data_IF_884407943694
#
_entry.id   IF_884407943694
#
_cell.length_a   1.000
_cell.length_b   1.000
_cell.length_c   1.000
_cell.angle_alpha   90.00
_cell.angle_beta   90.00
_cell.angle_gamma   90.00
#
_symmetry.space_group_name_H-M   'P 1'
#
loop_
_entity.id
_entity.type
_entity.pdbx_description
1 polymer ?
#
# COMPACT_ATOMS: atom_id res chain seq x y z
N UNK A 1 1.64 4.46 -24.99
CA UNK A 1 1.65 4.75 -23.13
C UNK A 1 1.90 3.64 -22.55
N UNK A 2 2.36 3.93 -21.20
CA UNK A 2 2.50 3.07 -20.60
C UNK A 2 1.37 2.63 -19.26
N UNK A 3 1.37 1.24 -18.91
CA UNK A 3 0.19 0.44 -18.67
C UNK A 3 0.33 0.24 -17.09
N UNK A 4 -0.61 0.96 -16.42
CA UNK A 4 -0.44 0.59 -14.69
C UNK A 4 -1.59 0.16 -14.58
N UNK A 5 -1.69 -1.19 -13.97
CA UNK A 5 -2.61 -2.11 -13.16
C UNK A 5 -3.12 -2.16 -12.07
N UNK A 6 -3.86 -2.30 -11.30
CA UNK A 6 -4.02 -1.90 -9.67
C UNK A 6 -5.17 -2.59 -9.77
N UNK A 7 -4.74 -3.66 -8.95
CA UNK A 7 -5.97 -4.61 -8.23
C UNK A 7 -6.17 -3.52 -7.07
N UNK A 8 -7.47 -4.03 -6.74
CA UNK A 8 -8.77 -3.05 -5.88
C UNK A 8 -9.61 -4.32 -5.44
N UNK A 9 -9.00 -4.35 -3.93
CA UNK A 9 -10.41 -5.00 -2.97
C UNK A 9 -11.65 -3.91 -2.90
N UNK A 10 -11.40 -2.97 -2.20
CA UNK A 10 -12.44 -2.29 -1.95
C UNK A 10 -12.57 -0.94 -2.79
N UNK A 11 -13.54 0.20 -3.11
CA UNK A 11 -13.51 0.95 -4.20
C UNK A 11 -12.88 2.42 -3.28
N UNK A 12 -13.10 2.09 -2.16
CA UNK A 12 -13.21 3.45 -1.72
C UNK A 12 -10.89 3.41 -1.47
N UNK A 13 -10.52 2.57 -0.82
CA UNK A 13 -9.00 2.23 -1.36
C UNK A 13 -8.64 2.19 -3.03
N UNK A 14 -8.65 2.87 -3.20
CA UNK A 14 -8.13 3.37 -4.42
C UNK A 14 -6.47 4.25 -4.46
N UNK A 15 -6.12 4.57 -5.78
CA UNK A 15 -4.40 4.94 -5.92
C UNK A 15 -4.50 6.87 -5.26
N UNK A 16 -5.67 7.21 -5.00
CA UNK A 16 -5.71 8.55 -4.63
C UNK A 16 -4.86 9.49 -5.25
N UNK A 17 -3.97 9.91 -4.20
CA UNK A 17 -2.88 10.96 -4.95
C UNK A 17 -2.23 10.64 -5.65
N UNK A 18 -1.76 9.40 -6.34
CA UNK A 18 -0.75 8.70 -6.97
C UNK A 18 -1.51 8.57 -8.10
N UNK A 19 -2.58 8.63 -8.33
CA UNK A 19 -3.56 8.51 -10.07
C UNK A 19 -2.95 9.46 -10.86
N UNK A 20 -2.87 10.74 -10.46
CA UNK A 20 -2.95 12.23 -11.21
C UNK A 20 -1.23 12.33 -11.81
N UNK A 21 -0.20 11.26 -10.34
CA UNK A 21 0.88 11.10 -10.44
C UNK A 21 1.36 10.16 -11.94
N UNK A 22 0.57 9.19 -11.98
CA UNK A 22 0.73 7.92 -13.01
C UNK A 22 0.39 8.65 -14.37
N UNK A 23 -0.68 9.23 -14.37
CA UNK A 23 -1.02 10.03 -15.39
C UNK A 23 0.19 10.90 -16.08
N UNK A 24 0.16 12.01 -15.37
CA UNK A 24 1.62 12.88 -15.14
C UNK A 24 3.13 12.12 -16.18
N UNK A 25 2.88 11.25 -15.19
CA UNK A 25 4.66 10.21 -15.95
C UNK A 25 3.53 9.41 -17.40
N UNK A 26 2.77 9.68 -17.68
CA UNK A 26 2.49 8.63 -18.98
C UNK A 26 1.85 7.27 -18.61
N UNK A 27 0.98 7.06 -17.43
CA UNK A 27 0.70 5.95 -17.56
C UNK A 27 -0.90 5.89 -17.77
N UNK A 28 -1.49 4.82 -18.23
CA UNK A 28 -2.37 5.09 -18.62
C UNK A 28 -3.19 3.63 -17.44
N UNK A 29 -4.14 4.22 -16.50
CA UNK A 29 -4.33 3.57 -14.85
C UNK A 29 -5.63 2.87 -15.62
N UNK A 30 -5.65 1.22 -14.75
CA UNK A 30 -6.71 0.92 -14.97
C UNK A 30 -6.70 -0.10 -13.72
N UNK A 31 -7.88 0.00 -13.31
CA UNK A 31 -8.57 -0.71 -11.99
C UNK A 31 -8.98 -2.48 -11.76
N UNK A 32 -8.69 -3.27 -11.20
CA UNK A 32 -8.73 -4.47 -11.29
C UNK A 32 -9.61 -4.60 -10.39
N UNK A 33 -10.83 -4.71 -10.17
CA UNK A 33 -11.39 -4.95 -8.88
C UNK A 33 -11.71 -6.96 -9.01
N UNK A 34 -11.72 -7.15 -7.52
CA UNK A 34 -11.20 -8.58 -7.25
C UNK A 34 -12.47 -9.74 -8.12
N UNK A 35 -13.65 -9.07 -8.67
CA UNK A 35 -14.34 -9.82 -9.76
C UNK A 35 -14.21 -9.82 -11.36
N UNK A 36 -12.88 -9.43 -11.46
CA UNK A 36 -12.68 -8.81 -12.77
C UNK A 36 -10.69 -8.41 -12.66
N UNK A 37 -10.14 -9.62 -12.51
CA UNK A 37 -8.87 -9.46 -12.04
C UNK A 37 -8.60 -9.58 -13.29
N UNK A 38 -7.04 -9.13 -13.47
CA UNK A 38 -6.41 -9.40 -14.96
C UNK A 38 -5.78 -10.65 -15.23
N UNK A 39 -6.03 -10.89 -16.77
CA UNK A 39 -5.50 -12.04 -16.88
C UNK A 39 -3.95 -11.77 -17.14
N UNK A 40 -3.25 -12.92 -16.80
CA UNK A 40 -1.84 -13.17 -16.25
C UNK A 40 -0.83 -12.68 -17.31
N UNK A 41 -1.30 -12.91 -18.80
CA UNK A 41 -0.46 -12.04 -19.69
C UNK A 41 -0.58 -10.38 -19.50
N UNK A 42 -1.17 -9.83 -19.72
CA UNK A 42 -1.82 -8.57 -19.27
C UNK A 42 -0.98 -7.69 -17.95
N UNK A 43 -0.97 -8.45 -16.67
CA UNK A 43 -0.59 -8.39 -15.65
C UNK A 43 1.13 -8.61 -15.81
N UNK A 44 1.38 -9.48 -16.10
CA UNK A 44 3.01 -9.39 -17.00
C UNK A 44 3.40 -8.38 -17.45
N UNK A 45 2.52 -8.24 -19.16
CA UNK A 45 3.11 -7.17 -19.46
C UNK A 45 3.21 -5.60 -19.13
N UNK A 46 2.15 -5.18 -18.17
CA UNK A 46 1.97 -4.09 -17.49
C UNK A 46 2.91 -3.22 -17.28
N UNK A 47 3.41 -1.73 -17.06
CA UNK A 47 4.54 -1.34 -16.66
C UNK A 47 4.77 -1.83 -15.65
N UNK A 48 3.56 -1.33 -14.97
CA UNK A 48 3.72 -0.83 -13.07
C UNK A 48 2.64 -1.97 -13.25
N UNK A 49 2.63 -2.74 -11.58
CA UNK A 49 1.68 -3.52 -11.11
C UNK A 49 1.15 -3.08 -9.71
N UNK A 50 0.32 -2.45 -9.45
CA UNK A 50 -0.33 -1.82 -7.94
C UNK A 50 -1.03 -3.05 -7.65
N UNK A 51 -0.85 -3.35 -6.20
CA UNK A 51 -1.67 -4.52 -5.39
C UNK A 51 -2.08 -3.32 -4.20
N UNK A 52 -3.63 -3.00 -4.32
CA UNK A 52 -3.75 -1.85 -2.70
C UNK A 52 -4.19 -3.02 -1.92
N UNK A 53 -5.22 -1.94 -0.80
CA UNK A 53 -5.24 -2.09 0.48
C UNK A 53 -6.55 -2.85 0.43
N UNK A 54 -7.05 -3.91 1.30
CA UNK A 54 -8.02 -4.27 1.61
C UNK A 54 -8.30 -4.98 3.14
N UNK A 55 -9.58 -5.30 3.92
CA UNK A 55 -10.33 -5.13 5.02
C UNK A 55 -10.30 -6.93 5.09
N UNK A 56 -9.29 -7.51 4.74
CA UNK A 56 -9.23 -9.19 4.54
C UNK A 56 -7.36 -9.36 4.52
N UNK A 57 -7.54 -10.71 5.37
CA UNK A 57 -6.02 -11.07 6.11
C UNK A 57 -5.55 -11.73 4.80
N UNK A 58 -4.60 -12.02 4.26
CA UNK A 58 -3.72 -13.02 3.08
C UNK A 58 -3.87 -14.06 3.38
N UNK A 59 -4.46 -14.67 4.82
CA UNK A 59 -4.20 -16.17 5.31
C UNK A 59 -6.12 -16.25 4.86
N UNK A 60 -6.45 -15.55 4.74
CA UNK A 60 -7.95 -15.87 4.60
C UNK A 60 -8.28 -16.53 2.89
N UNK A 61 -7.51 -17.15 2.58
CA UNK A 61 -8.22 -17.84 0.92
C UNK A 61 -9.01 -18.77 1.11
N UNK A 62 -9.48 -19.27 2.31
CA UNK A 62 -10.54 -20.22 2.62
C UNK A 62 -12.25 -19.77 2.02
N UNK A 63 -12.39 -18.44 2.76
CA UNK A 63 -13.11 -16.99 2.58
C UNK A 63 -13.13 -16.44 1.50
N UNK A 64 -11.62 -16.14 1.09
CA UNK A 64 -11.89 -15.07 -0.44
C UNK A 64 -10.98 -15.84 -0.94
N UNK A 65 -11.64 -17.16 -1.77
CA UNK A 65 -10.44 -17.83 -2.97
C UNK A 65 -9.97 -16.94 -3.67
N UNK A 66 -10.02 -15.83 -4.74
CA UNK A 66 -9.44 -14.90 -5.23
C UNK A 66 -8.20 -14.81 -5.22
N UNK A 67 -7.99 -14.78 -3.25
CA UNK A 67 -6.28 -14.20 -2.86
C UNK A 67 -5.19 -15.65 -3.61
N UNK A 68 -6.31 -16.69 -3.65
CA UNK A 68 -4.83 -17.79 -4.54
C UNK A 68 -4.51 -17.26 -5.71
N UNK A 69 -5.43 -16.57 -6.89
CA UNK A 69 -4.74 -16.11 -7.79
C UNK A 69 -4.06 -14.89 -7.74
N UNK A 70 -4.83 -14.03 -7.01
CA UNK A 70 -3.84 -12.90 -7.02
C UNK A 70 -2.23 -13.15 -6.18
N UNK A 71 -2.27 -13.99 -5.28
CA UNK A 71 -0.63 -14.68 -5.00
C UNK A 71 0.06 -15.13 -6.41
N UNK A 72 -0.21 -15.95 -7.15
CA UNK A 72 0.10 -16.65 -8.04
C UNK A 72 0.78 -15.23 -9.34
N UNK A 73 -0.55 -14.37 -9.24
CA UNK A 73 -0.04 -13.29 -10.25
C UNK A 73 1.09 -12.03 -9.57
N UNK A 74 1.22 -12.03 -8.23
CA UNK A 74 2.20 -11.23 -7.36
C UNK A 74 3.38 -12.22 -7.52
N UNK A 75 3.35 -13.32 -7.40
CA UNK A 75 4.68 -13.94 -7.23
C UNK A 75 5.54 -14.14 -8.88
N UNK A 76 4.25 -14.50 -9.95
CA UNK A 76 4.95 -14.28 -11.73
C UNK A 76 5.32 -13.18 -11.40
N UNK A 77 5.03 -11.60 -11.08
CA UNK A 77 5.45 -10.75 -11.18
C UNK A 77 6.87 -10.53 -10.75
N UNK A 78 6.73 -10.37 -8.84
CA UNK A 78 8.22 -10.64 -8.42
C UNK A 78 9.56 -11.58 -9.29
N UNK A 79 9.14 -12.88 -10.13
CA UNK A 79 9.84 -13.54 -11.32
C UNK A 79 10.36 -13.11 -12.21
N UNK A 80 9.39 -12.08 -12.37
CA UNK A 80 9.64 -11.46 -13.57
C UNK A 80 10.25 -9.91 -13.41
N UNK A 81 10.97 -9.48 -12.11
CA UNK A 81 11.41 -8.24 -11.96
C UNK A 81 11.14 -7.19 -12.85
N UNK A 82 9.72 -7.23 -12.77
CA UNK A 82 9.55 -6.03 -13.38
C UNK A 82 8.08 -4.87 -12.19
N UNK A 83 8.00 -3.65 -12.57
CA UNK A 83 7.79 -3.04 -10.78
C UNK A 83 6.88 -3.56 -10.57
N UNK A 84 6.25 -3.11 -9.19
CA UNK A 84 5.41 -4.12 -8.57
C UNK A 84 5.47 -2.64 -7.05
N UNK A 85 4.18 -2.45 -6.57
CA UNK A 85 3.82 -1.51 -5.51
C UNK A 85 2.84 -2.24 -4.87
N UNK A 86 3.03 -2.47 -3.46
CA UNK A 86 2.41 -3.25 -2.64
C UNK A 86 1.77 -2.17 -1.86
N UNK A 87 0.44 -2.06 -1.29
CA UNK A 87 0.02 -1.00 -0.27
C UNK A 87 -0.76 -1.67 0.85
N UNK A 88 -0.47 -2.17 2.25
CA UNK A 88 -1.28 -2.48 3.26
C UNK A 88 -1.25 -3.91 3.12
N UNK A 89 -2.80 -4.64 2.57
CA UNK A 89 -3.33 -5.99 2.37
C UNK A 89 -2.16 -6.26 0.66
N UNK A 90 -1.85 -5.69 0.01
CA UNK A 90 -1.08 -5.53 -1.38
C UNK A 90 0.82 -5.74 -0.67
N UNK A 91 1.06 -4.78 0.40
CA UNK A 91 2.08 -5.14 0.84
C UNK A 91 2.78 -6.53 1.53
N UNK A 92 1.73 -7.57 2.44
CA UNK A 92 1.35 -8.26 3.41
C UNK A 92 1.27 -9.41 1.83
N UNK A 93 0.74 -9.65 0.67
CA UNK A 93 1.07 -10.51 -0.37
C UNK A 93 2.27 -10.91 -0.85
N UNK A 94 2.71 -9.59 -0.95
CA UNK A 94 4.33 -9.47 -1.51
C UNK A 94 5.15 -10.41 -0.28
N UNK A 95 4.88 -10.14 1.12
CA UNK A 95 5.42 -10.55 2.07
C UNK A 95 5.00 -11.68 2.15
N UNK A 96 4.17 -11.98 1.91
CA UNK A 96 3.54 -13.95 2.02
C UNK A 96 3.87 -14.69 0.86
N UNK A 97 3.92 -14.30 -0.54
CA UNK A 97 4.50 -15.33 -1.46
C UNK A 97 6.23 -14.97 -1.57
N UNK A 98 6.89 -14.35 -0.72
CA UNK A 98 8.21 -14.40 -0.40
C UNK A 98 8.24 -15.27 0.89
N UNK A 99 7.07 -15.99 1.49
CA UNK A 99 7.42 -16.68 2.85
C UNK A 99 7.60 -16.26 4.02
N UNK A 100 7.13 -14.62 4.18
CA UNK A 100 7.71 -14.08 5.25
C UNK A 100 6.05 -14.29 5.89
N UNK A 101 5.84 -14.59 7.28
CA UNK A 101 4.57 -14.77 8.27
C UNK A 101 3.90 -13.48 8.06
N UNK A 102 2.49 -13.33 7.94
CA UNK A 102 1.92 -11.88 7.87
C UNK A 102 0.80 -12.49 9.51
N UNK A 103 0.45 -11.94 10.02
CA UNK A 103 -0.25 -12.19 11.23
C UNK A 103 -0.64 -11.18 11.54
N UNK A 104 -1.73 -10.74 13.06
CA UNK A 104 -1.73 -9.64 13.66
C UNK A 104 -1.07 -8.98 14.92
N UNK A 105 -0.57 -7.80 14.43
CA UNK A 105 0.14 -7.35 14.86
C UNK A 105 0.28 -6.90 16.55
N UNK A 106 0.79 -6.21 17.15
CA UNK A 106 0.13 -6.24 18.82
C UNK A 106 -0.71 -4.88 19.45
N UNK A 107 -1.22 -4.15 18.15
CA UNK A 107 -2.26 -3.64 18.42
C UNK A 107 -2.75 -2.90 16.68
N UNK A 108 -3.64 -2.49 16.15
CA UNK A 108 -3.89 -1.64 15.31
C UNK A 108 -3.78 0.02 15.64
N UNK A 109 -3.11 0.03 14.40
CA UNK A 109 -2.25 1.79 13.74
C UNK A 109 -3.94 2.03 12.99
N UNK A 110 -4.81 2.94 13.39
CA UNK A 110 -5.50 4.02 12.50
C UNK A 110 -5.41 4.94 12.38
N UNK A 111 -5.01 6.07 11.75
CA UNK A 111 -5.23 7.43 11.89
C UNK A 111 -4.27 8.03 11.44
N UNK A 112 -3.43 9.00 10.95
CA UNK A 112 -2.65 10.08 10.42
C UNK A 112 -1.30 10.35 11.71
N UNK A 113 -0.69 9.33 10.98
CA UNK A 113 0.79 9.35 12.12
C UNK A 113 2.21 9.55 11.18
N UNK A 114 3.25 9.80 12.06
CA UNK A 114 4.73 9.67 11.16
C UNK A 114 5.52 7.90 11.07
N UNK A 115 5.75 8.09 10.39
CA UNK A 115 6.60 6.74 10.67
C UNK A 115 8.38 7.30 10.95
N UNK A 116 8.96 6.14 11.28
CA UNK A 116 10.37 6.37 11.65
C UNK A 116 11.39 5.65 10.44
N UNK A 117 11.96 6.39 9.87
CA UNK A 117 12.57 6.26 8.51
C UNK A 117 13.79 5.10 9.09
N UNK A 118 14.45 4.52 8.54
CA UNK A 118 15.73 3.60 8.81
C UNK A 118 16.64 4.04 7.94
N UNK A 119 18.04 4.08 7.86
CA UNK A 119 19.08 4.38 7.21
C UNK A 119 18.61 4.37 6.02
N UNK A 120 18.54 2.95 5.21
CA UNK A 120 17.93 2.76 4.07
C UNK A 120 17.24 3.40 3.66
N UNK A 121 15.86 3.85 4.28
CA UNK A 121 14.56 4.35 4.47
C UNK A 121 14.94 5.86 3.81
N UNK A 122 15.85 6.58 4.53
CA UNK A 122 16.78 7.81 3.92
C UNK A 122 17.33 8.08 2.83
N UNK A 123 17.83 6.85 2.51
CA UNK A 123 18.46 6.65 1.63
C UNK A 123 17.47 6.25 0.34
N UNK A 124 16.08 6.20 0.34
CA UNK A 124 15.41 5.56 -0.61
C UNK A 124 14.23 6.58 -0.78
N UNK A 125 13.12 6.59 -1.91
CA UNK A 125 12.25 7.55 -2.11
C UNK A 125 11.30 7.61 -0.89
N UNK A 126 11.19 7.17 0.20
CA UNK A 126 10.58 7.07 1.24
C UNK A 126 11.38 8.45 2.13
N UNK A 127 12.65 8.29 1.78
CA UNK A 127 12.62 9.99 2.48
C UNK A 127 11.98 11.21 2.01
N UNK A 128 10.76 11.36 0.82
CA UNK A 128 10.18 12.60 0.65
C UNK A 128 9.01 12.24 2.20
N UNK A 129 8.83 11.46 2.78
CA UNK A 129 7.59 11.21 4.02
C UNK A 129 8.75 11.50 5.26
N UNK A 130 9.99 11.51 5.10
CA UNK A 130 10.34 12.48 6.56
C UNK A 130 9.63 13.47 6.90
N UNK A 131 9.83 13.37 8.34
CA UNK A 131 8.51 14.22 8.85
C UNK A 131 7.58 14.79 8.34
N UNK A 132 6.80 14.02 7.01
CA UNK A 132 4.98 13.52 7.08
C UNK A 132 4.22 12.40 7.55
N UNK A 133 3.51 13.26 7.96
CA UNK A 133 1.90 12.18 8.67
C UNK A 133 1.35 11.44 7.18
N UNK A 134 1.58 10.24 7.24
CA UNK A 134 0.82 8.84 6.60
C UNK A 134 -0.34 8.49 7.25
N UNK A 135 -1.35 8.24 6.32
CA UNK A 135 -2.50 7.48 6.74
C UNK A 135 -2.49 5.95 7.16
N UNK A 136 -2.35 5.67 8.48
CA UNK A 136 -1.98 4.29 8.90
C UNK A 136 -3.57 3.54 8.88
N UNK A 137 -3.77 2.46 8.28
CA UNK A 137 -5.20 1.66 8.75
C UNK A 137 -4.92 0.42 8.37
N UNK A 138 -4.66 -0.36 9.19
CA UNK A 138 -3.99 -1.84 10.14
C UNK A 138 -3.91 -2.74 11.13
N UNK A 139 -4.07 -3.89 11.12
CA UNK A 139 -3.96 -4.29 12.70
C UNK A 139 -3.21 -5.66 12.37
N UNK A 140 -2.93 -6.33 10.88
CA UNK A 140 -1.86 -7.27 10.81
C UNK A 140 -0.45 -7.11 10.00
N UNK A 141 0.52 -7.41 10.38
CA UNK A 141 1.68 -6.73 10.33
C UNK A 141 2.50 -8.18 9.69
N UNK A 142 3.67 -8.10 8.75
CA UNK A 142 4.59 -9.01 8.48
C UNK A 142 5.84 -9.08 9.15
N UNK A 143 6.73 -10.04 9.10
CA UNK A 143 8.00 -10.89 9.26
C UNK A 143 8.81 -10.09 7.90
N UNK A 144 10.05 -9.58 7.99
CA UNK A 144 10.76 -8.79 6.65
C UNK A 144 11.31 -9.87 6.28
N UNK A 145 10.61 -10.13 4.69
CA UNK A 145 10.85 -11.43 3.70
C UNK A 145 12.21 -11.22 3.70
N UNK A 146 13.14 -12.40 3.65
CA UNK A 146 14.60 -12.81 2.73
C UNK A 146 14.94 -12.14 1.74
N UNK A 147 16.04 -10.75 2.14
CA UNK A 147 16.74 -10.25 0.99
C UNK A 147 15.85 -8.78 0.58
N UNK A 148 14.78 -8.74 1.17
CA UNK A 148 14.19 -7.50 1.33
C UNK A 148 15.56 -6.31 2.94
N UNK A 149 14.71 -5.28 2.39
CA UNK A 149 15.91 -4.01 3.09
C UNK A 149 14.69 -3.04 3.73
N UNK A 150 14.56 -3.21 5.19
CA UNK A 150 13.95 -2.34 5.85
C UNK A 150 13.92 -0.91 5.74
N UNK A 151 12.55 -0.56 5.38
CA UNK A 151 12.81 1.22 4.97
C UNK A 151 12.12 2.13 6.30
N UNK A 152 11.16 1.39 6.87
CA UNK A 152 10.45 2.23 7.77
C UNK A 152 10.01 1.56 8.81
N UNK A 153 9.65 1.75 9.84
CA UNK A 153 9.01 1.25 11.61
C UNK A 153 8.19 2.44 11.93
N UNK A 154 7.08 1.91 12.87
CA UNK A 154 6.83 2.32 14.06
C UNK A 154 6.96 1.89 15.19
N UNK A 155 6.86 2.60 16.31
CA UNK A 155 7.12 1.55 17.84
C UNK A 155 6.11 0.84 17.95
N UNK A 156 5.09 0.88 17.28
CA UNK A 156 3.91 -0.71 17.55
C UNK A 156 4.19 -1.24 16.61
N UNK A 157 4.45 -1.02 15.62
CA UNK A 157 4.79 -2.21 13.98
C UNK A 157 6.15 -1.93 13.37
N UNK A 158 7.41 -3.15 13.85
CA UNK A 158 8.44 -2.95 13.42
C UNK A 158 8.88 -2.88 11.58
N UNK A 159 7.91 -3.42 10.84
CA UNK A 159 7.89 -3.58 9.51
C UNK A 159 6.63 -2.74 8.54
N UNK A 160 6.87 -1.70 8.75
CA UNK A 160 6.08 -0.34 7.79
C UNK A 160 6.59 -0.19 6.28
N UNK A 161 7.58 -0.55 5.95
CA UNK A 161 8.24 -0.07 4.73
C UNK A 161 9.33 -1.65 4.78
N UNK A 162 9.27 -2.13 3.27
CA UNK A 162 10.46 -2.64 2.28
C UNK A 162 10.32 -2.46 1.06
N UNK A 163 11.96 -2.92 0.29
CA UNK A 163 11.59 -3.11 -0.73
C UNK A 163 12.30 -4.41 -1.25
N UNK A 164 12.23 -5.06 -2.38
CA UNK A 164 13.55 -5.23 -3.05
C UNK A 164 13.40 -5.07 -4.39
N UNK A 165 15.18 -5.01 -4.19
CA UNK A 165 15.68 -4.08 -5.36
C UNK A 165 15.31 -2.47 -5.40
N UNK A 166 14.68 -2.41 -6.01
CA UNK A 166 14.45 -0.98 -6.71
C UNK A 166 13.31 -0.88 -7.66
N UNK A 167 12.79 -1.71 -8.01
CA UNK A 167 11.65 -2.26 -8.59
C UNK A 167 10.52 -2.83 -7.77
N UNK A 168 10.35 -3.18 -6.64
CA UNK A 168 9.07 -3.68 -5.53
C UNK A 168 9.24 -2.73 -4.30
N UNK A 169 8.46 -2.19 -4.18
CA UNK A 169 7.99 -1.25 -3.13
C UNK A 169 7.00 -1.75 -1.76
N UNK A 170 7.09 -2.12 -0.89
CA UNK A 170 5.91 -2.39 -0.07
C UNK A 170 5.79 -1.88 1.46
N UNK A 171 4.63 -0.84 1.50
CA UNK A 171 3.93 0.24 2.06
C UNK A 171 3.22 -0.53 3.16
N UNK A 172 2.95 -0.90 4.38
CA UNK A 172 1.93 -1.61 5.20
C UNK A 172 0.75 0.06 5.71
N UNK A 173 1.32 1.10 5.32
CA UNK A 173 0.54 2.41 5.28
C UNK A 173 0.06 2.46 4.28
N UNK A 174 -0.88 4.13 4.20
CA UNK A 174 -1.11 4.66 2.64
C UNK A 174 -0.77 5.58 2.73
N UNK A 175 0.52 6.12 2.04
CA UNK A 175 0.75 7.66 1.20
C UNK A 175 -0.01 8.20 -0.04
N UNK A 176 -0.82 6.96 -0.41
CA UNK A 176 -1.54 7.53 -1.41
C UNK A 176 -2.96 8.09 -1.47
N UNK A 177 -3.16 7.57 0.27
CA UNK A 177 -4.62 8.02 1.23
C UNK A 177 -5.01 9.79 0.71
N UNK A 178 -5.92 9.86 -0.04
CA UNK A 178 -6.61 11.32 -0.51
C UNK A 178 -7.12 12.00 0.91
N UNK A 179 -6.84 13.06 1.62
CA UNK A 179 -7.68 13.08 2.73
C UNK A 179 -9.02 13.90 2.09
N UNK A 180 -9.06 14.97 1.18
CA UNK A 180 -10.68 15.31 0.70
C UNK A 180 -11.10 14.12 0.52
N UNK A 181 -10.89 12.73 0.44
CA UNK A 181 -12.04 11.38 0.12
C UNK A 181 -11.98 10.79 1.81
N UNK A 182 -11.94 11.34 2.84
CA UNK A 182 -11.66 10.79 4.02
C UNK A 182 -12.65 10.29 4.37
N UNK A 183 -14.29 11.00 3.82
CA UNK A 183 -15.26 10.52 4.22
C UNK A 183 -16.01 8.82 3.84
N UNK A 184 -15.03 8.28 2.55
CA UNK A 184 -15.17 7.15 1.84
C UNK A 184 -14.75 6.27 2.81
N UNK A 185 -13.29 6.61 3.49
CA UNK A 185 -12.88 5.70 4.18
C UNK A 185 -13.56 5.38 5.70
N UNK A 186 -13.85 6.40 5.86
CA UNK A 186 -14.76 6.48 7.94
C UNK A 186 -15.96 5.89 7.22
N UNK A 187 -16.91 5.50 6.33
CA UNK A 187 -18.21 4.92 5.86
C UNK A 187 -17.63 3.58 5.32
N UNK A 188 -16.34 3.42 4.45
CA UNK A 188 -16.44 2.02 4.32
C UNK A 188 -15.76 1.41 5.46
N UNK A 189 -15.63 1.45 6.62
CA UNK A 189 -14.60 1.11 7.74
C UNK A 189 -15.46 1.29 9.08
N UNK A 190 -16.72 1.52 9.34
CA UNK A 190 -17.45 1.92 10.00
C UNK A 190 -17.23 1.05 10.76
N UNK A 191 -17.47 -0.18 10.88
CA UNK A 191 -17.71 -1.48 11.42
C UNK A 191 -16.50 -1.14 12.27
N UNK A 192 -15.09 -1.30 11.78
CA UNK A 192 -14.10 -1.66 11.94
C UNK A 192 -14.08 -0.29 13.18
N UNK A 193 -14.32 0.52 13.18
CA UNK A 193 -13.98 1.73 13.58
C UNK A 193 -14.91 2.10 15.46
N UNK A 194 -15.83 1.55 14.68
CA UNK A 194 -16.92 0.84 16.28
C UNK A 194 -16.33 0.03 17.29
N UNK A 195 -16.11 -1.24 16.40
CA UNK A 195 -15.41 -2.14 17.58
C UNK A 195 -13.93 -1.64 17.87
N UNK A 196 -13.33 -1.02 17.48
CA UNK A 196 -12.00 -0.40 17.96
C UNK A 196 -11.89 0.89 18.61
N UNK A 197 -13.03 1.55 18.64
CA UNK A 197 -13.24 2.61 19.78
C UNK A 197 -12.82 3.67 18.73
N UNK A 198 -12.04 3.87 18.06
CA UNK A 198 -11.87 5.43 17.02
C UNK A 198 -12.52 6.04 16.95
N UNK A 199 -12.32 7.47 17.16
CA UNK A 199 -13.25 8.75 17.26
C UNK A 199 -12.95 8.94 15.45
N UNK A 200 -14.35 8.70 14.63
CA UNK A 200 -14.00 9.36 13.10
C UNK A 200 -14.08 10.93 13.23
N UNK A 201 -14.75 11.39 14.12
CA UNK A 201 -14.29 13.39 14.11
C UNK A 201 -12.86 13.73 14.31
N UNK A 202 -12.28 13.05 15.08
CA UNK A 202 -10.48 12.97 15.35
C UNK A 202 -9.73 12.89 13.81
N UNK A 203 -10.19 11.62 13.42
CA UNK A 203 -9.86 11.02 12.12
C UNK A 203 -9.67 12.41 11.11
N UNK A 204 -11.42 12.82 10.90
CA UNK A 204 -11.11 14.15 10.09
C UNK A 204 -10.74 15.01 10.43
N UNK A 205 -10.23 15.49 11.75
CA UNK A 205 -9.90 16.73 12.10
C UNK A 205 -8.02 16.71 11.86
N UNK A 206 -7.57 15.15 11.52
CA UNK A 206 -6.25 15.12 11.63
C UNK A 206 -6.27 15.11 9.86
N UNK A 207 -7.03 14.72 9.11
CA UNK A 207 -7.32 14.85 7.69
C UNK A 207 -7.11 16.03 7.31
N UNK A 208 -7.85 17.04 7.65
CA UNK A 208 -7.70 18.38 7.05
C UNK A 208 -5.95 19.18 7.81
N UNK A 209 -5.69 18.86 9.03
CA UNK A 209 -4.57 19.01 9.79
C UNK A 209 -3.65 18.87 8.64
N UNK A 210 -3.31 18.12 8.16
CA UNK A 210 -1.76 17.38 7.77
C UNK A 210 -2.15 16.94 6.18
N UNK A 211 -3.29 16.54 6.04
CA UNK A 211 -3.71 16.23 4.72
C UNK A 211 -3.19 17.00 3.06
N UNK A 212 -2.83 18.48 2.78
CA UNK A 212 -1.79 19.09 2.05
C UNK A 212 -0.39 18.49 2.32
N UNK A 213 -0.15 18.64 2.95
CA UNK A 213 1.67 18.03 3.18
C UNK A 213 1.74 16.39 2.96
N UNK A 214 0.40 15.57 3.40
CA UNK A 214 0.34 14.15 3.14
C UNK A 214 0.46 14.04 1.52
N UNK A 215 -0.63 14.87 1.28
CA UNK A 215 -0.23 14.56 -0.40
C UNK A 215 0.96 14.71 -1.15
N UNK A 216 1.66 15.82 -0.54
CA UNK A 216 2.86 16.91 -1.31
C UNK A 216 4.12 15.23 -1.45
N UNK A 217 4.02 14.97 0.14
CA UNK A 217 5.05 13.39 0.10
C UNK A 217 4.72 12.71 -0.22
N UNK A 218 3.63 12.02 -0.34
CA UNK A 218 2.96 10.79 -1.20
C UNK A 218 3.08 10.60 -2.46
N UNK A 219 2.78 11.95 -3.10
CA UNK A 219 2.94 11.89 -4.71
C UNK A 219 5.08 12.29 -5.19
N UNK A 220 5.53 12.78 -4.35
CA UNK A 220 6.82 13.17 -4.37
C UNK A 220 7.13 11.49 -4.50
N UNK A 221 7.39 11.12 -2.97
CA UNK A 221 7.58 9.17 -2.67
C UNK A 221 6.86 8.36 -4.47
N UNK A 222 6.03 8.90 -4.62
CA UNK A 222 5.78 7.89 -6.28
C UNK A 222 7.04 8.32 -7.07
N UNK A 223 6.71 9.83 -7.08
CA UNK A 223 7.99 10.36 -8.27
C UNK A 223 9.30 9.28 -8.25
N UNK A 224 9.52 10.13 -7.40
CA UNK A 224 11.03 9.75 -6.72
C UNK A 224 11.59 7.89 -7.09
N UNK A 225 10.18 7.24 -6.85
CA UNK A 225 10.26 5.75 -7.13
C UNK A 225 10.52 5.32 -8.74
N UNK A 226 9.35 5.94 -9.19
CA UNK A 226 8.95 5.68 -10.78
C UNK A 226 10.40 6.22 -11.39
N UNK A 227 11.24 7.02 -11.01
CA UNK A 227 12.61 7.63 -11.72
C UNK A 227 13.64 6.89 -11.29
N UNK A 228 13.74 5.57 -10.74
CA UNK A 228 14.32 5.32 -9.75
C UNK A 228 15.08 3.73 -10.42
N UNK A 229 13.45 3.00 -11.25
CA UNK A 229 13.97 1.92 -12.15
C UNK A 229 13.49 1.74 -13.64
#
# INVERSE_FOLDING_TARGET
MKQCLAMQHVPFEDLGTFEPVLEAEGFAVRYCPVDAAPAEDEWLAADLAVVLGGPIGVYDQVLYPFLKDEKELVRKRLESGKPLLGICLGAQLIASVRKARVYPGRGKEIGWARIELTEAGKGSPLRALEDCSVLHWHGDTFDLPEGAELLASTPLTPHQAFRLGNRVLALQFHPEADSSHMERWLVGHACELAHVAVDPRRLRQDAKRVGTAARACGQQLLKDWIAGW
#
